data_IF_711620511803
#
_entry.id   IF_711620511803
#
_cell.length_a   1.000
_cell.length_b   1.000
_cell.length_c   1.000
_cell.angle_alpha   90.00
_cell.angle_beta   90.00
_cell.angle_gamma   90.00
#
_symmetry.space_group_name_H-M   'P 1'
#
loop_
_entity.id
_entity.type
_entity.pdbx_description
1 polymer ?
#
# COMPACT_ATOMS: atom_id res chain seq x y z
N UNK A 1 -3.32 15.38 -2.88
CA UNK A 1 -2.29 14.27 -1.70
C UNK A 1 -2.52 13.04 -2.04
N UNK A 2 -1.35 12.50 -2.61
CA UNK A 2 -1.02 10.81 -2.63
C UNK A 2 -1.47 9.92 -1.52
N UNK A 3 -2.09 8.86 -1.60
CA UNK A 3 -1.97 7.84 -0.12
C UNK A 3 -1.46 6.59 -0.54
N UNK A 4 -0.44 6.28 0.42
CA UNK A 4 -0.12 4.41 0.45
C UNK A 4 -1.19 3.70 1.33
N UNK A 5 -1.52 2.79 1.14
CA UNK A 5 -1.98 2.10 1.92
C UNK A 5 -1.81 0.67 1.70
N UNK A 6 -0.86 0.22 2.98
CA UNK A 6 -0.23 -1.36 3.10
C UNK A 6 -1.18 -1.87 3.98
N UNK A 7 -1.17 -3.05 3.51
CA UNK A 7 -1.82 -4.83 4.08
C UNK A 7 -0.76 -5.53 4.66
N UNK A 8 -0.49 -5.05 6.15
CA UNK A 8 0.24 -5.90 6.74
C UNK A 8 -0.29 -6.95 7.67
N UNK A 9 0.57 -8.16 7.54
CA UNK A 9 0.43 -9.57 8.34
C UNK A 9 2.14 -9.77 8.87
N UNK A 10 2.16 -9.00 10.12
CA UNK A 10 3.60 -9.39 10.85
C UNK A 10 5.10 -8.65 9.94
N UNK A 11 4.64 -8.19 8.77
CA UNK A 11 6.24 -7.80 8.14
C UNK A 11 6.55 -6.27 8.95
N UNK A 12 7.87 -6.59 8.80
CA UNK A 12 8.32 -4.39 9.49
C UNK A 12 7.96 -3.81 8.30
N UNK A 13 7.55 -2.59 8.81
CA UNK A 13 7.38 -1.25 8.13
C UNK A 13 7.87 -0.14 7.78
N UNK A 14 9.59 -0.36 8.02
CA UNK A 14 10.14 0.42 8.42
C UNK A 14 10.90 1.38 6.96
N UNK A 15 10.66 0.57 6.19
CA UNK A 15 10.65 1.09 4.79
C UNK A 15 9.78 2.40 4.18
N UNK A 16 8.87 2.22 5.03
CA UNK A 16 7.70 3.66 5.01
C UNK A 16 8.59 4.55 5.23
N UNK A 17 9.65 4.52 5.73
CA UNK A 17 9.84 5.55 6.51
C UNK A 17 10.84 6.19 5.38
N UNK A 18 11.09 5.93 4.46
CA UNK A 18 11.77 6.00 2.90
C UNK A 18 10.50 7.00 1.88
N UNK A 19 9.69 6.68 2.18
CA UNK A 19 7.90 7.61 1.41
C UNK A 19 8.67 9.00 1.27
N UNK A 20 8.31 9.96 0.43
CA UNK A 20 7.83 10.95 0.98
C UNK A 20 6.62 11.35 1.92
N UNK A 21 7.28 12.81 2.26
CA UNK A 21 7.10 13.38 3.83
C UNK A 21 5.54 13.65 3.26
N UNK A 22 4.96 14.34 1.94
CA UNK A 22 3.95 15.27 1.89
C UNK A 22 2.62 13.96 1.18
N UNK A 23 3.08 13.10 1.44
CA UNK A 23 1.95 12.19 0.97
C UNK A 23 0.98 11.01 2.58
N UNK A 24 0.06 10.60 2.49
CA UNK A 24 -0.63 10.06 3.30
C UNK A 24 -0.80 8.55 3.59
N UNK A 25 -0.25 8.00 4.60
CA UNK A 25 -0.27 6.61 4.57
C UNK A 25 -0.96 6.18 5.81
N UNK A 26 -1.74 4.58 5.11
CA UNK A 26 -2.46 4.29 5.78
C UNK A 26 -2.10 2.66 5.81
N UNK A 27 -2.05 2.58 7.56
CA UNK A 27 -1.80 1.08 7.52
C UNK A 27 -2.85 0.09 8.05
N UNK A 28 -3.20 -0.99 7.30
CA UNK A 28 -3.93 -1.96 7.86
C UNK A 28 -3.22 -3.02 8.15
N UNK A 29 -3.30 -4.20 9.49
CA UNK A 29 -2.82 -4.98 9.96
C UNK A 29 -3.51 -5.68 10.45
N UNK A 30 -2.98 -7.06 9.78
CA UNK A 30 -4.08 -8.48 9.91
C UNK A 30 -3.03 -9.21 10.77
N UNK A 31 -1.87 -8.35 11.61
CA UNK A 31 -1.17 -9.74 12.48
C UNK A 31 -2.08 -9.92 13.46
N UNK A 32 -2.28 -11.68 14.09
CA UNK A 32 -3.02 -12.26 14.80
C UNK A 32 -2.10 -12.43 16.29
N UNK A 33 -3.21 -11.95 16.92
CA UNK A 33 -2.76 -12.11 18.35
C UNK A 33 -1.95 -13.56 18.54
N UNK A 34 -0.70 -13.34 19.38
CA UNK A 34 -0.63 -12.74 20.53
C UNK A 34 0.50 -11.31 20.27
N UNK A 35 0.42 -11.24 18.62
CA UNK A 35 1.60 -10.90 18.31
C UNK A 35 1.27 -8.79 18.16
N UNK A 36 2.11 -8.34 18.46
CA UNK A 36 1.39 -6.78 18.51
C UNK A 36 0.89 -5.98 17.29
N UNK A 37 0.41 -5.20 17.33
CA UNK A 37 0.14 -4.72 15.90
C UNK A 37 1.17 -3.94 15.29
N UNK A 38 1.61 -2.70 13.92
CA UNK A 38 2.09 -2.19 13.67
C UNK A 38 1.79 -0.64 14.71
N UNK A 39 2.48 0.15 15.40
CA UNK A 39 2.29 1.68 16.03
C UNK A 39 1.65 2.76 14.43
N UNK A 40 0.29 2.93 15.42
CA UNK A 40 -0.38 3.61 14.58
C UNK A 40 -1.50 2.96 13.43
N UNK A 41 -1.08 1.84 13.37
CA UNK A 41 -1.61 0.86 12.29
C UNK A 41 -3.69 0.55 12.37
N UNK A 42 -4.45 0.26 11.81
CA UNK A 42 -5.70 -0.28 11.68
C UNK A 42 -5.77 -1.82 12.03
N UNK A 43 -6.11 -2.02 13.56
CA UNK A 43 -6.74 -3.53 13.21
C UNK A 43 -7.93 -4.27 12.12
N UNK A 44 -7.14 -5.10 11.47
CA UNK A 44 -8.16 -6.02 10.49
C UNK A 44 -8.46 -7.79 10.97
N UNK A 45 -9.14 -8.16 10.78
CA UNK A 45 -8.95 -9.75 10.72
C UNK A 45 -8.50 -10.37 9.65
N UNK A 46 -7.58 -11.46 9.64
CA UNK A 46 -6.77 -12.00 8.90
C UNK A 46 -7.24 -12.98 7.92
N UNK A 47 -8.41 -12.11 7.11
CA UNK A 47 -9.20 -13.19 6.00
C UNK A 47 -8.66 -12.43 4.53
N UNK A 48 -9.45 -12.56 3.85
CA UNK A 48 -9.37 -12.29 2.21
C UNK A 48 -7.81 -11.67 1.97
N UNK A 49 -7.37 -12.40 2.23
CA UNK A 49 -5.56 -11.49 2.20
C UNK A 49 -5.26 -10.09 2.13
N UNK A 50 -4.38 -9.71 0.85
CA UNK A 50 -4.40 -8.10 1.02
C UNK A 50 -5.51 -7.76 0.65
N UNK A 51 -6.29 -8.31 -0.85
CA UNK A 51 -7.50 -8.03 -1.34
C UNK A 51 -8.76 -7.38 -0.24
N UNK A 52 -8.62 -8.27 0.78
CA UNK A 52 -9.26 -7.26 1.93
C UNK A 52 -8.95 -6.69 2.02
N UNK A 53 -8.25 -5.86 2.66
CA UNK A 53 -7.76 -4.73 3.11
C UNK A 53 -8.16 -3.65 2.13
N UNK A 54 -7.73 -3.63 0.66
CA UNK A 54 -7.75 -2.92 -0.11
C UNK A 54 -9.24 -2.56 0.00
N UNK A 55 -10.24 -3.35 -0.52
CA UNK A 55 -11.71 -3.84 -0.69
C UNK A 55 -12.43 -2.76 0.56
N UNK A 56 -11.55 -3.18 1.89
CA UNK A 56 -12.42 -2.15 3.03
C UNK A 56 -11.72 -0.83 3.13
N UNK A 57 -10.34 -0.14 2.49
CA UNK A 57 -10.57 0.92 2.88
C UNK A 57 -11.08 1.67 1.26
N UNK A 58 -11.38 1.02 0.41
CA UNK A 58 -12.18 1.73 -0.85
C UNK A 58 -13.97 1.93 -0.05
N UNK A 59 -14.18 0.99 0.19
CA UNK A 59 -15.81 0.28 1.06
C UNK A 59 -16.28 1.77 1.67
N UNK A 60 -15.00 1.91 2.90
CA UNK A 60 -15.23 2.81 4.18
C UNK A 60 -14.98 3.90 3.71
N UNK A 61 -13.79 3.93 2.85
CA UNK A 61 -13.22 5.99 2.71
C UNK A 61 -13.96 6.47 1.75
N UNK A 62 -15.29 5.65 0.71
CA UNK A 62 -15.41 5.79 -0.81
C UNK A 62 -15.42 7.26 -0.86
N UNK A 63 -15.78 8.37 0.20
CA UNK A 63 -16.55 9.51 -0.16
C UNK A 63 -15.12 10.52 0.21
N UNK A 64 -14.32 9.79 0.75
CA UNK A 64 -13.15 10.67 1.46
C UNK A 64 -11.58 10.16 0.75
N UNK A 65 -11.53 9.28 -0.38
CA UNK A 65 -10.33 8.71 -1.39
C UNK A 65 -9.51 9.92 -1.19
N UNK A 66 -8.19 9.49 -1.45
CA UNK A 66 -6.74 10.44 -2.18
C UNK A 66 -7.41 10.47 -3.55
N UNK A 67 -7.34 11.29 -4.52
CA UNK A 67 -7.14 11.30 -5.59
C UNK A 67 -6.41 10.17 -6.74
N UNK A 68 -5.09 9.77 -5.58
CA UNK A 68 -4.64 9.01 -6.07
C UNK A 68 -4.02 7.78 -4.60
N UNK A 69 -4.77 6.23 -4.71
CA UNK A 69 -4.23 5.52 -4.29
C UNK A 69 -3.50 4.46 -4.98
N UNK A 70 -2.02 4.08 -3.57
CA UNK A 70 -1.30 3.27 -4.08
C UNK A 70 -1.58 2.09 -2.95
N UNK A 71 -1.73 0.65 -3.21
CA UNK A 71 -2.10 -0.50 -3.08
C UNK A 71 -1.10 -1.30 -2.48
N UNK A 72 -0.10 -1.79 -1.69
CA UNK A 72 0.79 -2.60 -1.49
C UNK A 72 0.62 -3.31 -0.18
N UNK A 73 1.27 -4.48 -0.48
CA UNK A 73 1.36 -5.45 0.49
C UNK A 73 2.51 -5.05 1.48
N UNK A 74 2.57 -5.65 2.76
CA UNK A 74 3.72 -5.33 3.46
C UNK A 74 5.19 -4.85 3.22
N UNK A 75 5.30 -5.52 2.34
CA UNK A 75 6.72 -6.18 1.73
C UNK A 75 6.57 -6.13 0.45
N UNK A 76 6.46 -4.72 -0.49
CA UNK A 76 5.88 -4.82 -1.67
C UNK A 76 7.40 -5.15 -2.73
N UNK A 77 8.25 -5.25 -2.49
CA UNK A 77 9.63 -5.03 -3.34
C UNK A 77 9.75 -6.33 -4.20
N UNK A 78 8.93 -7.30 -3.15
CA UNK A 78 9.50 -8.75 -3.72
C UNK A 78 8.71 -8.89 -5.58
N UNK A 79 7.83 -7.83 -5.25
CA UNK A 79 6.71 -7.83 -6.84
C UNK A 79 6.76 -6.18 -7.47
N UNK A 80 7.42 -5.30 -7.02
CA UNK A 80 7.99 -4.22 -7.32
C UNK A 80 9.33 -3.41 -6.39
N UNK A 81 10.40 -3.96 -7.22
CA UNK A 81 12.02 -3.64 -6.52
C UNK A 81 12.07 -1.82 -7.10
N UNK A 82 11.13 -0.87 -7.62
CA UNK A 82 11.50 -0.06 -7.51
C UNK A 82 10.55 0.83 -6.88
N UNK A 83 9.39 0.20 -6.06
CA UNK A 83 8.40 0.62 -5.48
C UNK A 83 8.87 2.13 -4.77
N UNK A 84 10.08 2.75 -3.88
CA UNK A 84 9.88 3.79 -3.81
C UNK A 84 10.05 4.79 -5.07
N UNK A 85 11.08 4.73 -5.97
CA UNK A 85 10.91 5.34 -7.08
C UNK A 85 9.62 5.78 -7.67
N UNK A 86 8.73 5.04 -8.04
CA UNK A 86 7.37 5.12 -8.81
C UNK A 86 6.69 5.71 -7.54
N UNK A 87 6.43 5.38 -6.10
CA UNK A 87 5.89 6.79 -5.37
C UNK A 87 6.77 8.05 -5.47
N UNK A 88 7.59 8.14 -5.20
CA UNK A 88 8.34 9.31 -5.30
C UNK A 88 7.66 9.89 -6.74
N UNK A 89 7.93 9.61 -7.47
CA UNK A 89 7.12 9.92 -9.07
C UNK A 89 5.69 10.23 -9.12
N UNK A 90 4.92 9.15 -8.40
CA UNK A 90 3.21 9.62 -8.74
C UNK A 90 3.34 11.44 -7.49
N UNK A 91 4.11 10.49 -6.13
CA UNK A 91 3.64 12.64 -5.39
C UNK A 91 4.30 13.56 -5.97
N UNK A 92 5.18 13.46 -7.10
CA UNK A 92 5.32 14.86 -7.26
C UNK A 92 5.25 15.79 -8.92
N UNK A 93 4.93 14.41 -9.90
CA UNK A 93 4.83 14.56 -11.36
C UNK A 93 2.91 14.60 -11.34
N UNK A 94 2.81 15.66 -12.29
CA UNK A 94 1.28 15.86 -12.63
C UNK A 94 0.67 15.01 -13.68
N UNK A 95 1.38 13.64 -14.07
CA UNK A 95 0.90 12.68 -14.96
C UNK A 95 0.11 12.03 -14.25
N UNK A 96 -0.99 12.07 -14.48
CA UNK A 96 -2.20 11.12 -14.24
C UNK A 96 -1.84 10.38 -15.09
N UNK A 97 -1.61 9.11 -14.32
CA UNK A 97 -1.26 7.80 -14.89
C UNK A 97 -2.93 7.16 -15.82
N UNK A 98 -3.10 6.24 -16.21
CA UNK A 98 -4.62 5.43 -16.28
C UNK A 98 -4.97 5.33 -15.42
N UNK A 99 -6.38 5.35 -15.56
CA UNK A 99 -7.36 5.26 -14.23
C UNK A 99 -6.87 4.06 -13.88
N UNK A 100 -6.20 3.35 -13.98
CA UNK A 100 -5.57 1.91 -12.94
C UNK A 100 -4.29 1.73 -13.59
N UNK A 101 -2.83 1.81 -12.67
CA UNK A 101 -1.54 1.51 -12.95
C UNK A 101 -1.33 -0.01 -11.95
N UNK A 102 -0.94 -0.81 -12.51
CA UNK A 102 -0.81 -2.17 -12.00
C UNK A 102 1.52 -1.48 -12.26
N UNK A 103 1.97 -1.96 -10.60
CA UNK A 103 2.88 -1.68 -10.29
C UNK A 103 3.90 -2.75 -10.39
N UNK A 104 3.69 -3.84 -10.09
CA UNK A 104 4.46 -5.65 -9.98
C UNK A 104 4.75 -5.57 -10.96
N UNK A 105 5.79 -6.52 -11.12
CA UNK A 105 5.93 -7.28 -12.67
C UNK A 105 5.02 -8.65 -12.98
N UNK A 106 4.51 -7.96 -14.00
CA UNK A 106 3.45 -9.20 -15.07
C UNK A 106 4.93 -9.70 -15.40
N UNK A 107 5.07 -11.38 -15.04
CA UNK A 107 6.59 -12.01 -15.67
C UNK A 107 5.92 -12.26 -17.44
N UNK A 108 6.47 -11.15 -17.58
CA UNK A 108 6.70 -11.27 -19.05
C UNK A 108 7.72 -12.08 -19.43
N UNK A 109 9.01 -12.32 -18.55
CA UNK A 109 10.18 -13.08 -18.33
C UNK A 109 10.00 -14.69 -18.24
N UNK A 110 8.53 -15.09 -18.13
CA UNK A 110 8.68 -16.28 -18.39
C UNK A 110 9.65 -17.22 -19.91
N UNK A 111 10.84 -17.40 -20.15
CA UNK A 111 11.22 -18.14 -21.28
C UNK A 111 10.86 -19.15 -21.30
#
# INVERSE_FOLDING_TARGET
MLEVVVCRCGEDLSWTRNLPRDIRLTVYDKTPAPAAPWPGSIPLPNVGREAHAWLHHLSERYHTLSPHTVFAQGRPFDHAPDFHRVVRRLAHEEKNPSDFWWLGFLWETDD
#
